data_IF_287913268375
#
_entry.id   IF_287913268375
#
_cell.length_a   1.000
_cell.length_b   1.000
_cell.length_c   1.000
_cell.angle_alpha   90.00
_cell.angle_beta   90.00
_cell.angle_gamma   90.00
#
_symmetry.space_group_name_H-M   'P 1'
#
loop_
_entity.id
_entity.type
_entity.pdbx_description
1 polymer ?
#
# COMPACT_ATOMS: atom_id res chain seq x y z
N UNK A 1 -0.70 -6.48 18.60
CA UNK A 1 -1.74 -7.49 18.96
C UNK A 1 -1.98 -8.41 17.85
N UNK A 2 -1.16 -9.64 18.32
CA UNK A 2 -1.85 -10.63 17.06
C UNK A 2 -3.12 -11.23 17.18
N UNK A 3 -3.86 -10.99 17.19
CA UNK A 3 -5.36 -12.17 17.13
C UNK A 3 -5.08 -13.16 16.22
N UNK A 4 -5.24 -14.45 16.76
CA UNK A 4 -5.19 -15.45 15.82
C UNK A 4 -6.21 -15.63 15.34
N UNK A 5 -7.11 -15.83 14.01
CA UNK A 5 -8.38 -16.56 13.94
C UNK A 5 -9.50 -15.19 13.87
N UNK A 6 -9.16 -14.54 14.24
CA UNK A 6 -9.79 -13.12 13.13
C UNK A 6 -10.08 -13.18 11.72
N UNK A 7 -10.70 -14.08 11.03
CA UNK A 7 -11.64 -13.72 9.94
C UNK A 7 -12.55 -12.73 9.97
N UNK A 8 -12.18 -11.63 8.98
CA UNK A 8 -13.53 -10.95 9.04
C UNK A 8 -14.66 -10.26 9.70
N UNK A 9 -14.50 -8.84 9.89
CA UNK A 9 -15.89 -8.45 9.91
C UNK A 9 -17.03 -8.67 11.10
N UNK A 10 -17.14 -9.96 11.50
CA UNK A 10 -18.34 -10.55 12.48
C UNK A 10 -18.39 -10.57 13.52
N UNK A 11 -16.57 -10.40 13.48
CA UNK A 11 -16.31 -11.37 15.71
C UNK A 11 -15.93 -9.91 16.06
N UNK A 12 -16.75 -9.52 17.42
CA UNK A 12 -16.31 -8.53 18.24
C UNK A 12 -15.24 -9.15 19.48
N UNK A 13 -13.95 -8.55 19.51
CA UNK A 13 -13.13 -8.65 20.15
C UNK A 13 -13.54 -8.00 21.57
N UNK A 14 -13.69 -8.54 22.73
CA UNK A 14 -13.50 -8.11 23.53
C UNK A 14 -12.44 -7.79 24.52
N UNK A 15 -11.78 -6.63 24.50
CA UNK A 15 -10.62 -5.82 24.31
C UNK A 15 -10.40 -5.82 26.29
N UNK A 16 -11.81 -5.84 26.84
CA UNK A 16 -11.64 -5.78 28.18
C UNK A 16 -13.01 -6.03 28.86
N UNK A 17 -12.89 -6.76 30.03
CA UNK A 17 -14.25 -7.43 30.64
C UNK A 17 -13.43 -7.22 32.68
N UNK A 18 -14.31 -6.02 32.99
CA UNK A 18 -14.35 -5.49 34.61
C UNK A 18 -13.92 -6.38 35.33
N UNK A 19 -14.12 -7.70 35.75
CA UNK A 19 -14.94 -8.95 36.01
C UNK A 19 -14.05 -9.61 36.04
N UNK A 20 -13.31 -10.00 34.93
CA UNK A 20 -12.05 -10.75 34.05
C UNK A 20 -10.72 -10.21 33.73
N UNK A 21 -10.99 -9.18 34.49
CA UNK A 21 -9.65 -8.18 34.32
C UNK A 21 -8.22 -9.58 34.55
N UNK A 22 -8.42 -9.81 36.16
CA UNK A 22 -6.79 -10.87 35.95
C UNK A 22 -7.21 -12.38 35.27
N UNK A 23 -8.15 -12.81 34.79
CA UNK A 23 -8.52 -13.80 33.52
C UNK A 23 -7.79 -13.91 31.89
N UNK A 24 -7.83 -12.27 31.37
CA UNK A 24 -7.23 -11.53 30.18
C UNK A 24 -5.63 -11.27 30.60
N UNK A 25 -5.13 -11.20 31.74
CA UNK A 25 -3.77 -10.91 32.08
C UNK A 25 -3.02 -12.19 32.25
N UNK A 26 -3.58 -13.69 32.22
CA UNK A 26 -3.30 -15.19 32.15
C UNK A 26 -3.68 -15.37 30.52
N UNK A 27 -4.14 -14.53 30.00
CA UNK A 27 -4.29 -14.77 28.43
C UNK A 27 -2.93 -14.02 27.68
N UNK A 28 -2.51 -13.10 28.45
CA UNK A 28 -1.47 -12.58 28.12
C UNK A 28 -1.31 -11.70 27.15
N UNK A 29 -2.20 -10.25 27.27
CA UNK A 29 -1.68 -9.12 26.50
C UNK A 29 -1.63 -7.95 26.97
N UNK A 30 -1.30 -7.66 27.65
CA UNK A 30 -1.36 -6.16 28.61
C UNK A 30 0.28 -6.33 28.51
N UNK A 31 0.63 -5.29 28.12
CA UNK A 31 2.05 -5.17 28.20
C UNK A 31 2.59 -5.45 29.75
N UNK A 32 3.35 -6.00 30.31
CA UNK A 32 3.75 -6.18 31.81
C UNK A 32 4.27 -4.57 31.51
N UNK A 33 4.06 -4.34 32.81
CA UNK A 33 4.86 -2.75 32.94
C UNK A 33 6.22 -3.04 33.21
N UNK A 34 6.93 -2.36 32.29
CA UNK A 34 8.51 -2.34 32.19
C UNK A 34 8.71 -1.09 32.93
N UNK A 35 7.49 -0.45 34.27
CA UNK A 35 7.89 0.65 34.98
C UNK A 35 8.12 2.19 34.37
N UNK A 36 8.72 2.25 32.94
CA UNK A 36 8.57 3.22 32.15
C UNK A 36 7.34 4.40 32.25
N UNK A 37 7.73 5.68 32.51
CA UNK A 37 6.37 6.41 32.58
C UNK A 37 5.53 6.77 31.49
N UNK A 38 5.41 6.30 30.60
CA UNK A 38 4.68 5.84 29.42
C UNK A 38 3.99 4.90 29.31
N UNK A 39 4.62 3.41 30.21
CA UNK A 39 3.70 2.67 30.23
C UNK A 39 2.58 2.91 31.34
N UNK A 40 3.09 3.48 32.39
CA UNK A 40 2.19 3.74 33.96
C UNK A 40 1.03 5.06 33.16
N UNK A 41 1.52 6.13 32.48
CA UNK A 41 0.33 7.18 31.66
C UNK A 41 -0.77 6.21 31.24
N UNK A 42 -0.31 5.42 29.94
CA UNK A 42 -1.29 4.19 29.52
C UNK A 42 -2.31 3.77 30.38
N UNK A 43 -1.72 3.22 31.13
CA UNK A 43 -2.83 2.33 32.33
C UNK A 43 -3.50 3.37 33.06
N UNK A 44 -2.87 4.30 33.27
CA UNK A 44 -4.09 5.49 33.95
C UNK A 44 -5.16 6.12 32.77
N UNK A 45 -4.64 6.43 31.93
CA UNK A 45 -5.56 6.35 30.51
C UNK A 45 -6.50 5.13 30.13
N UNK A 46 -6.10 4.16 30.19
CA UNK A 46 -7.13 2.92 30.00
C UNK A 46 -7.92 3.12 31.87
N UNK A 47 -7.66 3.07 32.81
CA UNK A 47 -7.96 3.08 33.95
C UNK A 47 -9.37 3.92 33.94
N UNK A 48 -9.04 5.86 33.45
CA UNK A 48 -9.70 6.57 33.59
C UNK A 48 -10.96 5.84 32.37
N UNK A 49 -10.74 5.37 31.19
CA UNK A 49 -11.71 4.94 30.23
C UNK A 49 -12.45 4.07 30.78
N UNK A 50 -12.18 3.16 31.58
CA UNK A 50 -12.69 2.01 31.83
C UNK A 50 -13.77 2.53 33.52
N UNK A 51 -12.68 3.74 33.32
CA UNK A 51 -13.79 4.35 34.56
C UNK A 51 -15.20 4.52 34.47
N UNK A 52 -15.21 4.89 33.18
CA UNK A 52 -16.25 5.45 32.43
C UNK A 52 -17.55 4.36 31.72
N UNK A 53 -17.13 3.41 31.55
CA UNK A 53 -17.34 2.24 30.68
C UNK A 53 -16.84 0.85 31.49
N UNK A 54 -18.00 0.59 32.81
CA UNK A 54 -17.01 -0.42 33.41
C UNK A 54 -17.63 -1.63 33.19
N UNK A 55 -18.17 -2.44 32.19
CA UNK A 55 -18.81 -3.47 31.79
C UNK A 55 -17.84 -4.30 30.76
N UNK A 56 -17.98 -4.14 29.73
CA UNK A 56 -16.89 -4.96 28.71
C UNK A 56 -16.65 -3.55 27.60
N UNK A 57 -15.39 -3.99 26.57
CA UNK A 57 -14.87 -2.90 25.48
C UNK A 57 -15.10 -4.17 24.84
N UNK A 58 -14.95 -3.73 23.70
CA UNK A 58 -15.38 -4.24 22.50
C UNK A 58 -14.47 -3.81 21.63
N UNK A 59 -13.50 -4.40 20.47
CA UNK A 59 -13.60 -3.82 18.97
C UNK A 59 -13.65 -4.87 17.93
N UNK A 60 -14.13 -4.00 16.61
CA UNK A 60 -14.34 -4.72 15.97
C UNK A 60 -14.32 -3.07 14.63
N UNK A 61 -14.30 -3.88 13.22
CA UNK A 61 -13.80 -3.27 11.95
C UNK A 61 -15.20 -2.96 11.25
N UNK A 62 -16.09 -3.48 11.67
CA UNK A 62 -17.58 -2.84 11.47
C UNK A 62 -18.90 -2.18 12.23
N UNK A 63 -18.22 -2.32 13.44
CA UNK A 63 -19.05 -1.23 14.52
C UNK A 63 -20.14 -2.05 15.62
N UNK A 64 -20.77 -1.72 16.78
CA UNK A 64 -21.52 -2.20 17.16
C UNK A 64 -22.92 -2.93 16.73
N UNK A 65 -23.28 -3.01 15.22
CA UNK A 65 -24.06 -3.58 15.35
C UNK A 65 -24.14 -5.09 14.84
N UNK A 66 -22.58 -5.04 14.74
CA UNK A 66 -22.50 -7.10 15.01
C UNK A 66 -22.20 -7.92 15.75
N UNK A 67 -22.57 -7.11 17.19
CA UNK A 67 -22.48 -7.65 18.48
C UNK A 67 -23.97 -8.32 18.56
N UNK A 68 -23.70 -9.50 19.18
CA UNK A 68 -25.01 -9.87 19.50
C UNK A 68 -26.03 -9.67 20.50
N UNK A 69 -27.43 -9.48 20.13
CA UNK A 69 -28.39 -8.39 21.03
C UNK A 69 -27.94 -8.56 22.31
N UNK A 70 -27.63 -9.36 22.88
CA UNK A 70 -27.53 -9.88 24.62
C UNK A 70 -26.24 -9.03 24.74
N UNK A 71 -25.69 -8.33 24.14
CA UNK A 71 -23.93 -7.83 24.31
C UNK A 71 -24.30 -6.21 24.43
N UNK A 72 -24.71 -6.02 22.86
CA UNK A 72 -25.16 -4.35 22.11
C UNK A 72 -25.34 -3.27 23.70
N UNK A 73 -26.44 -3.67 24.61
CA UNK A 73 -26.19 -2.76 25.74
C UNK A 73 -25.53 -2.90 27.14
N UNK A 74 -24.45 -3.93 26.85
CA UNK A 74 -23.80 -3.90 27.83
C UNK A 74 -22.54 -3.80 27.77
N UNK A 75 -21.88 -2.74 27.10
CA UNK A 75 -20.77 -2.08 26.94
C UNK A 75 -20.08 -0.78 25.84
N UNK A 76 -19.22 -0.96 26.35
CA UNK A 76 -18.43 0.15 24.66
C UNK A 76 -17.88 -0.63 23.72
N UNK A 77 -18.47 -0.07 22.51
CA UNK A 77 -17.58 -0.41 21.46
C UNK A 77 -16.49 0.59 21.27
N UNK A 78 -15.15 0.08 21.16
CA UNK A 78 -14.11 0.70 20.62
C UNK A 78 -13.95 0.09 19.83
N UNK A 79 -13.63 1.39 18.77
CA UNK A 79 -13.56 1.10 17.07
C UNK A 79 -12.26 2.37 16.76
N UNK A 80 -11.68 1.87 16.23
CA UNK A 80 -10.39 3.37 15.13
C UNK A 80 -12.00 3.52 14.03
N UNK A 81 -12.50 2.51 13.42
CA UNK A 81 -12.89 3.21 12.40
C UNK A 81 -13.97 1.53 11.84
N UNK A 82 -14.37 2.39 10.85
CA UNK A 82 -15.36 0.90 9.71
C UNK A 82 -15.24 1.12 8.36
N UNK A 83 -15.16 0.48 7.67
CA UNK A 83 -15.05 0.08 6.47
C UNK A 83 -15.98 -0.23 6.04
N UNK A 84 -17.25 0.07 4.89
CA UNK A 84 -18.21 0.06 4.20
C UNK A 84 -18.03 0.56 2.66
N UNK A 85 -18.75 0.07 1.76
CA UNK A 85 -18.72 0.14 0.33
C UNK A 85 -18.26 1.81 0.43
N UNK A 86 -18.69 2.85 1.09
CA UNK A 86 -18.51 3.66 0.85
C UNK A 86 -17.05 4.81 0.84
N UNK A 87 -16.10 3.95 1.40
CA UNK A 87 -14.75 4.01 1.61
C UNK A 87 -14.79 3.38 3.86
N UNK A 88 -13.95 4.20 4.22
CA UNK A 88 -13.75 3.85 5.54
C UNK A 88 -14.59 5.05 6.94
N UNK A 89 -14.84 5.15 7.43
CA UNK A 89 -15.41 5.77 8.32
C UNK A 89 -14.68 6.27 9.82
N UNK A 90 -14.39 7.29 9.76
CA UNK A 90 -13.63 7.26 11.85
C UNK A 90 -14.87 7.43 12.63
N UNK A 91 -14.40 6.50 13.56
CA UNK A 91 -15.50 6.26 14.73
C UNK A 91 -14.50 5.76 16.05
N UNK A 92 -13.25 6.66 16.41
CA UNK A 92 -12.28 6.86 17.21
C UNK A 92 -12.48 7.77 18.26
N UNK A 93 -13.62 8.70 18.59
CA UNK A 93 -13.39 9.64 19.56
C UNK A 93 -13.27 9.17 21.03
N UNK A 94 -13.88 7.94 21.46
CA UNK A 94 -13.43 7.81 22.96
C UNK A 94 -12.20 7.37 22.60
N UNK A 95 -11.32 6.80 21.54
CA UNK A 95 -9.91 6.39 22.04
C UNK A 95 -9.11 7.88 21.58
N UNK A 96 -9.90 8.54 20.81
CA UNK A 96 -8.67 10.06 20.48
C UNK A 96 -9.12 10.59 22.05
N UNK A 97 -10.22 10.94 22.62
CA UNK A 97 -10.71 11.68 23.75
C UNK A 97 -10.07 11.48 25.03
N UNK A 98 -10.36 10.21 25.38
CA UNK A 98 -9.97 9.31 26.90
C UNK A 98 -8.59 9.01 26.84
N UNK A 99 -7.95 8.48 25.71
CA UNK A 99 -6.77 7.37 25.99
C UNK A 99 -5.41 8.01 25.34
N UNK A 100 -5.87 8.51 23.83
CA UNK A 100 -4.55 9.15 23.30
C UNK A 100 -3.49 10.26 23.86
N UNK A 101 -2.60 10.56 23.94
CA UNK A 101 -1.84 11.62 24.17
C UNK A 101 -1.75 12.83 22.36
N UNK A 102 -1.37 13.53 22.60
CA UNK A 102 -1.09 14.73 21.93
C UNK A 102 -0.62 14.16 20.55
N UNK A 103 0.30 13.21 20.62
CA UNK A 103 1.62 12.91 20.15
C UNK A 103 0.66 11.77 18.73
N UNK A 104 0.45 11.19 19.96
CA UNK A 104 -0.50 9.61 19.54
C UNK A 104 -1.40 9.90 18.70
N UNK A 105 -2.72 11.34 19.19
CA UNK A 105 -3.68 11.79 17.67
C UNK A 105 -3.22 12.40 16.66
N UNK A 106 -2.14 13.21 16.67
CA UNK A 106 -1.65 13.63 15.62
C UNK A 106 -1.50 12.67 15.22
N UNK A 107 -0.63 11.43 15.26
CA UNK A 107 -0.03 10.04 14.08
C UNK A 107 -1.38 9.62 13.81
N UNK A 108 -2.72 9.32 14.64
CA UNK A 108 -3.58 8.82 14.22
C UNK A 108 -4.35 9.42 13.74
N UNK A 109 -4.47 10.73 13.45
CA UNK A 109 -5.16 12.00 12.74
C UNK A 109 -4.33 12.15 10.83
N UNK A 110 -2.95 11.30 11.19
CA UNK A 110 -2.23 11.82 10.04
C UNK A 110 -2.85 10.25 9.38
N UNK A 111 -2.99 9.11 9.55
CA UNK A 111 -3.17 7.89 9.17
C UNK A 111 -4.84 8.02 8.55
N UNK A 112 -5.52 8.63 9.58
CA UNK A 112 -6.65 8.86 8.41
C UNK A 112 -7.21 10.07 7.50
N UNK A 113 -5.96 10.48 7.67
CA UNK A 113 -5.73 11.62 5.88
C UNK A 113 -5.07 10.90 5.32
N UNK A 114 -3.82 10.09 5.31
CA UNK A 114 -3.51 9.20 4.48
C UNK A 114 -4.40 8.16 3.61
N UNK A 115 -5.48 7.38 4.85
CA UNK A 115 -6.51 6.28 4.37
C UNK A 115 -7.62 7.48 3.66
N UNK A 116 -7.83 8.68 3.58
CA UNK A 116 -8.80 9.21 2.96
C UNK A 116 -8.32 10.10 1.65
N UNK A 117 -7.17 9.93 1.51
CA UNK A 117 -6.58 10.58 0.04
C UNK A 117 -6.23 9.46 -0.85
N UNK A 118 -5.92 8.31 -0.29
CA UNK A 118 -5.51 7.26 -1.29
C UNK A 118 -6.68 6.62 -2.37
N UNK A 119 -7.84 6.34 -1.56
CA UNK A 119 -9.36 5.60 -2.43
C UNK A 119 -9.82 7.58 -2.19
N UNK A 120 -9.61 8.88 -2.38
CA UNK A 120 -10.61 10.35 -2.59
C UNK A 120 -12.17 9.66 -1.94
N UNK A 121 -11.82 9.43 -0.66
CA UNK A 121 -12.91 8.92 0.25
C UNK A 121 -14.32 10.23 0.27
N UNK A 122 -13.73 11.54 0.82
CA UNK A 122 -14.74 12.41 0.71
C UNK A 122 -15.75 12.67 -0.82
N UNK A 123 -14.57 12.27 -1.57
CA UNK A 123 -15.41 12.70 -3.04
C UNK A 123 -16.42 11.65 -3.56
N UNK A 124 -15.92 9.83 -2.88
CA UNK A 124 -16.86 8.82 -3.17
C UNK A 124 -18.24 8.99 -2.16
N UNK A 125 -18.20 9.36 -1.14
CA UNK A 125 -18.64 9.74 -0.12
C UNK A 125 -20.02 10.56 -0.46
N UNK A 126 -19.41 11.59 -1.17
CA UNK A 126 -20.52 12.98 -1.38
C UNK A 126 -21.01 12.38 -2.32
N UNK A 127 -20.68 12.00 -3.82
CA UNK A 127 -21.48 11.33 -4.87
C UNK A 127 -22.04 10.27 -4.49
N UNK A 128 -21.82 9.15 -3.55
CA UNK A 128 -22.92 8.23 -3.21
C UNK A 128 -23.88 8.47 -2.49
N UNK A 129 -23.63 9.95 -1.52
CA UNK A 129 -24.72 10.49 -1.09
C UNK A 129 -25.99 11.22 -1.80
N UNK A 130 -25.49 11.26 -2.90
CA UNK A 130 -26.33 12.27 -4.03
C UNK A 130 -26.71 11.31 -5.17
N UNK A 131 -26.16 10.30 -5.51
CA UNK A 131 -26.41 9.26 -6.02
C UNK A 131 -27.91 8.28 -5.55
N UNK A 132 -27.58 8.69 -4.55
CA UNK A 132 -28.73 7.28 -3.59
C UNK A 132 -29.03 6.08 -3.98
N UNK A 133 -28.38 5.23 -4.71
CA UNK A 133 -28.32 4.38 -5.31
C UNK A 133 -28.57 2.80 -4.54
N UNK A 134 -28.41 3.58 -3.44
CA UNK A 134 -28.23 1.91 -2.49
C UNK A 134 -28.92 2.16 -0.77
N UNK A 135 -29.97 2.98 -1.12
CA UNK A 135 -31.14 3.34 0.19
C UNK A 135 -32.84 4.00 -0.60
N UNK A 136 -33.40 3.84 0.39
CA UNK A 136 -34.69 4.30 0.56
C UNK A 136 -34.72 6.08 0.43
N UNK A 137 -34.24 6.34 -0.35
CA UNK A 137 -33.56 7.94 -0.56
C UNK A 137 -35.16 8.86 -0.41
N UNK A 138 -35.60 9.81 0.60
CA UNK A 138 -36.60 10.78 0.99
C UNK A 138 -36.94 10.87 -0.67
N UNK A 139 -38.34 10.83 -0.99
CA UNK A 139 -39.13 11.33 -2.46
C UNK A 139 -38.93 12.65 -2.27
N UNK A 140 -38.45 13.36 -1.94
CA UNK A 140 -37.98 15.06 -2.25
C UNK A 140 -36.60 14.75 -2.96
N UNK A 141 -35.91 14.13 -2.81
CA UNK A 141 -34.44 14.01 -3.45
C UNK A 141 -34.68 13.50 -4.76
N UNK A 142 -35.67 13.09 -6.02
CA UNK A 142 -36.34 12.11 -6.72
C UNK A 142 -36.36 13.30 -7.40
N UNK A 143 -36.77 14.70 -6.97
CA UNK A 143 -37.46 15.60 -7.86
C UNK A 143 -36.69 16.26 -8.64
N UNK A 144 -36.89 16.91 -9.89
CA UNK A 144 -36.08 17.41 -11.21
C UNK A 144 -35.15 18.70 -10.98
N UNK A 145 -35.52 19.18 -9.70
CA UNK A 145 -34.30 20.23 -9.35
C UNK A 145 -32.88 19.61 -8.60
N UNK A 146 -32.84 18.46 -8.65
CA UNK A 146 -31.43 17.68 -8.43
C UNK A 146 -31.32 17.35 -9.61
N UNK A 147 -31.97 17.45 -10.45
CA UNK A 147 -31.31 16.72 -11.78
C UNK A 147 -29.83 16.93 -12.06
N UNK A 148 -29.41 18.64 -11.62
CA UNK A 148 -28.20 18.95 -12.45
C UNK A 148 -26.87 18.00 -11.66
N UNK A 149 -27.02 17.57 -10.58
CA UNK A 149 -26.52 16.70 -9.62
C UNK A 149 -26.28 14.76 -9.79
N UNK A 150 -26.89 14.54 -10.34
CA UNK A 150 -27.44 13.02 -10.67
C UNK A 150 -26.55 12.74 -11.74
N UNK A 151 -25.74 12.00 -11.45
CA UNK A 151 -24.31 11.31 -12.48
C UNK A 151 -23.81 12.66 -13.16
N UNK A 152 -22.91 13.53 -11.88
CA UNK A 152 -22.15 14.20 -12.55
C UNK A 152 -21.00 13.61 -12.66
N UNK A 153 -20.36 14.01 -13.09
CA UNK A 153 -18.87 13.57 -12.65
C UNK A 153 -18.36 14.85 -11.59
N UNK A 154 -18.45 15.89 -11.93
CA UNK A 154 -18.47 17.47 -11.29
C UNK A 154 -18.90 17.50 -10.13
N UNK A 155 -19.83 17.00 -9.30
CA UNK A 155 -20.86 17.15 -8.39
C UNK A 155 -20.06 17.61 -6.93
N UNK A 156 -19.05 17.20 -6.89
CA UNK A 156 -18.08 17.88 -5.77
C UNK A 156 -17.52 19.45 -5.98
N UNK A 157 -17.74 19.90 -6.78
CA UNK A 157 -17.56 21.30 -7.33
C UNK A 157 -17.61 22.25 -6.24
N UNK A 158 -17.44 23.09 -5.38
CA UNK A 158 -17.48 24.09 -4.33
C UNK A 158 -18.97 25.48 -4.79
N UNK A 159 -19.70 25.20 -6.15
CA UNK A 159 -20.38 25.88 -6.51
C UNK A 159 -21.67 24.85 -6.19
N UNK A 160 -21.76 23.59 -6.63
CA UNK A 160 -22.28 22.59 -7.05
C UNK A 160 -22.52 22.29 -5.56
N UNK A 161 -21.75 22.04 -4.60
CA UNK A 161 -21.87 21.49 -3.47
C UNK A 161 -22.70 22.79 -2.79
N UNK A 162 -22.71 24.00 -2.68
CA UNK A 162 -23.49 24.89 -1.93
C UNK A 162 -24.91 25.26 -2.84
N UNK A 163 -25.43 24.81 -3.65
CA UNK A 163 -26.02 25.10 -4.56
C UNK A 163 -26.56 23.51 -3.64
N UNK A 164 -26.64 22.37 -4.26
CA UNK A 164 -26.87 21.19 -3.53
C UNK A 164 -27.38 21.71 -1.77
N UNK A 165 -26.53 22.50 -1.11
CA UNK A 165 -26.60 21.97 0.71
C UNK A 165 -28.31 23.40 0.43
N UNK A 166 -28.19 24.15 -0.63
CA UNK A 166 -29.45 25.30 -0.61
C UNK A 166 -30.81 24.32 -0.38
N UNK A 167 -30.83 23.60 -1.44
CA UNK A 167 -31.77 22.96 -2.43
C UNK A 167 -32.30 21.80 -1.38
N UNK A 168 -31.16 21.46 -0.73
CA UNK A 168 -31.10 19.94 0.31
C UNK A 168 -32.12 21.02 1.68
N UNK A 169 -31.73 22.11 2.16
CA UNK A 169 -32.24 22.57 2.94
C UNK A 169 -33.95 23.15 2.81
N UNK A 170 -34.07 23.87 1.87
CA UNK A 170 -35.60 23.83 1.12
C UNK A 170 -36.31 23.05 1.00
N UNK A 171 -36.06 21.50 0.92
CA UNK A 171 -36.75 20.48 0.75
C UNK A 171 -36.78 19.95 2.18
N UNK A 172 -36.00 20.20 3.17
CA UNK A 172 -36.03 19.33 4.10
C UNK A 172 -37.25 20.62 5.05
N UNK A 173 -37.25 21.77 4.98
CA UNK A 173 -38.48 23.00 5.63
C UNK A 173 -39.80 22.58 5.11
N UNK A 174 -40.21 22.26 3.87
CA UNK A 174 -40.97 21.79 2.90
C UNK A 174 -41.89 20.48 3.43
N UNK A 175 -40.90 19.52 3.78
CA UNK A 175 -41.15 18.53 3.75
C UNK A 175 -41.28 18.11 5.63
N UNK A 176 -41.29 19.51 6.32
CA UNK A 176 -41.79 19.63 7.30
C UNK A 176 -40.85 18.44 8.23
N UNK A 177 -39.55 18.54 8.18
CA UNK A 177 -38.53 17.81 9.09
C UNK A 177 -38.57 18.55 9.94
N UNK A 178 -38.50 18.08 11.58
CA UNK A 178 -37.83 18.59 12.58
C UNK A 178 -36.89 20.14 12.46
N UNK A 179 -36.85 21.10 13.10
CA UNK A 179 -35.67 22.17 13.11
C UNK A 179 -34.27 21.73 13.86
N UNK A 180 -34.25 20.52 14.25
CA UNK A 180 -33.00 20.05 15.11
C UNK A 180 -32.38 19.82 14.44
N UNK A 181 -32.94 18.71 13.07
CA UNK A 181 -32.48 18.31 12.02
C UNK A 181 -31.48 19.61 11.15
N UNK A 182 -31.80 20.10 11.10
CA UNK A 182 -31.74 21.59 10.14
C UNK A 182 -29.86 21.95 10.59
N UNK A 183 -29.67 21.74 11.05
CA UNK A 183 -27.94 22.35 11.74
C UNK A 183 -27.03 21.13 11.67
N UNK A 184 -27.77 20.01 11.56
CA UNK A 184 -26.70 18.38 11.71
C UNK A 184 -26.74 18.26 9.87
N UNK A 185 -27.96 18.58 8.99
CA UNK A 185 -27.63 18.71 7.69
C UNK A 185 -26.44 19.63 7.00
N UNK A 186 -26.94 21.25 7.89
CA UNK A 186 -26.27 22.01 7.58
C UNK A 186 -24.40 21.96 7.54
N UNK A 187 -24.34 21.24 8.61
CA UNK A 187 -23.02 20.86 9.36
C UNK A 187 -22.69 19.41 8.39
N UNK A 188 -23.26 18.45 7.86
CA UNK A 188 -22.87 17.91 7.05
C UNK A 188 -22.04 18.70 5.44
N UNK A 189 -23.07 19.45 5.05
CA UNK A 189 -22.26 19.41 3.76
C UNK A 189 -21.19 20.61 3.73
N UNK A 190 -20.95 21.41 4.91
CA UNK A 190 -19.92 22.30 5.44
C UNK A 190 -18.61 21.42 5.85
N UNK A 191 -18.90 20.29 6.41
CA UNK A 191 -18.24 19.58 6.53
C UNK A 191 -16.91 18.90 5.04
N UNK A 192 -17.84 18.17 4.31
CA UNK A 192 -17.89 17.01 3.11
C UNK A 192 -17.35 18.12 2.45
N UNK A 193 -18.07 19.87 2.20
CA UNK A 193 -16.83 20.25 1.35
C UNK A 193 -15.74 20.59 1.67
N UNK A 194 -15.39 20.82 3.13
CA UNK A 194 -14.00 21.48 3.72
C UNK A 194 -13.46 20.05 3.53
N UNK A 195 -13.89 19.00 3.58
CA UNK A 195 -12.88 17.81 3.33
C UNK A 195 -12.36 18.00 1.88
N UNK A 196 -13.69 17.67 1.12
CA UNK A 196 -13.11 17.88 -0.38
C UNK A 196 -12.01 18.99 -0.72
N UNK A 197 -12.60 20.32 -0.59
CA UNK A 197 -11.23 21.36 -1.06
C UNK A 197 -9.79 20.84 0.00
N UNK A 198 -9.72 20.39 1.40
CA UNK A 198 -8.34 19.90 1.44
C UNK A 198 -7.99 18.38 0.95
N UNK A 199 -8.72 17.74 0.29
CA UNK A 199 -7.81 16.59 -0.08
C UNK A 199 -7.62 17.42 -2.04
N UNK A 200 -8.21 18.10 -2.47
CA UNK A 200 -7.85 18.72 -3.78
C UNK A 200 -6.44 19.47 -3.44
N UNK A 201 -6.29 20.26 -2.76
CA UNK A 201 -5.28 21.11 -1.80
C UNK A 201 -3.87 20.24 -1.61
N UNK A 202 -4.24 19.17 -0.95
CA UNK A 202 -3.40 17.49 -0.79
C UNK A 202 -2.79 17.08 -1.98
N UNK A 203 -3.87 17.01 -3.10
CA UNK A 203 -3.82 16.22 -4.23
C UNK A 203 -2.60 17.30 -5.56
N UNK A 204 -3.23 18.38 -5.24
CA UNK A 204 -1.77 19.56 -5.93
C UNK A 204 -0.96 20.03 -4.93
N UNK A 205 -0.90 19.67 -4.39
CA UNK A 205 0.14 19.53 -3.13
C UNK A 205 1.29 18.53 -3.80
N UNK A 206 1.10 17.59 -3.56
CA UNK A 206 1.65 16.49 -3.68
C UNK A 206 2.22 16.00 -5.53
N UNK A 207 1.96 17.11 -6.64
CA UNK A 207 2.01 16.47 -7.70
C UNK A 207 3.57 16.63 -7.95
N UNK A 208 4.22 17.85 -7.35
CA UNK A 208 5.87 17.65 -7.28
C UNK A 208 6.30 16.34 -7.16
N UNK A 209 6.09 16.09 -5.83
CA UNK A 209 7.11 15.16 -5.36
C UNK A 209 6.24 13.91 -6.22
N UNK A 210 5.22 13.43 -6.67
CA UNK A 210 5.08 12.59 -7.76
C UNK A 210 5.54 12.49 -8.81
N UNK A 211 6.46 13.48 -9.18
CA UNK A 211 6.54 14.03 -10.51
C UNK A 211 8.79 13.55 -9.93
N UNK A 212 8.85 13.89 -9.12
CA UNK A 212 10.15 13.59 -8.40
C UNK A 212 10.15 12.03 -8.33
N UNK A 213 8.99 11.32 -7.55
CA UNK A 213 9.30 9.72 -7.66
C UNK A 213 9.36 9.15 -8.85
N UNK A 214 8.82 9.80 -9.82
CA UNK A 214 8.28 9.41 -11.23
C UNK A 214 9.71 9.04 -11.56
N UNK A 215 10.55 10.34 -11.84
CA UNK A 215 12.03 10.61 -12.17
C UNK A 215 13.00 9.10 -11.83
N UNK A 216 12.54 9.11 -10.29
CA UNK A 216 13.32 8.61 -9.00
C UNK A 216 13.51 6.79 -9.56
N UNK A 217 11.66 6.61 -10.48
CA UNK A 217 10.96 5.33 -10.69
C UNK A 217 12.20 5.04 -12.18
N UNK A 218 12.10 5.83 -12.63
CA UNK A 218 12.53 5.52 -14.20
C UNK A 218 14.15 5.52 -13.53
N UNK A 219 15.17 6.07 -13.14
CA UNK A 219 16.60 5.87 -12.71
C UNK A 219 16.43 4.37 -12.19
N UNK A 220 15.60 3.97 -11.33
CA UNK A 220 15.59 2.52 -11.11
C UNK A 220 15.18 1.65 -12.09
N UNK A 221 14.49 1.82 -12.81
CA UNK A 221 13.88 0.99 -14.05
C UNK A 221 15.07 0.58 -15.03
N UNK A 222 15.70 1.49 -15.44
CA UNK A 222 16.93 1.48 -16.61
C UNK A 222 18.10 2.04 -15.64
N UNK A 223 18.28 1.74 -14.61
CA UNK A 223 19.13 0.63 -13.77
C UNK A 223 20.74 2.16 -14.36
N UNK A 224 20.19 3.19 -14.29
CA UNK A 224 21.41 4.43 -14.06
C UNK A 224 21.11 5.81 -14.00
N UNK A 225 21.71 6.89 -13.58
CA UNK A 225 21.15 7.87 -13.78
C UNK A 225 20.35 8.70 -15.09
N UNK A 226 19.06 9.29 -14.99
CA UNK A 226 18.73 9.55 -15.75
C UNK A 226 19.80 11.05 -16.69
N UNK A 227 20.06 10.96 -17.59
CA UNK A 227 20.47 12.28 -18.34
C UNK A 227 19.32 13.73 -18.11
N UNK A 228 20.14 15.19 -18.37
CA UNK A 228 18.85 16.13 -18.21
C UNK A 228 17.95 16.20 -19.92
N UNK A 229 18.47 15.36 -20.62
CA UNK A 229 17.92 15.20 -21.72
C UNK A 229 16.49 14.62 -21.63
N UNK A 230 16.58 13.40 -20.83
CA UNK A 230 15.69 11.88 -20.51
C UNK A 230 14.47 13.03 -19.42
N UNK A 231 15.44 13.68 -18.21
CA UNK A 231 14.26 14.08 -17.52
C UNK A 231 13.44 15.01 -18.25
N UNK A 232 13.89 15.93 -19.30
CA UNK A 232 12.84 16.56 -19.50
C UNK A 232 11.87 16.27 -20.82
N UNK A 233 12.43 15.27 -21.56
CA UNK A 233 11.40 14.32 -22.55
C UNK A 233 10.29 13.94 -21.09
N UNK A 234 10.97 13.09 -20.27
CA UNK A 234 9.59 12.41 -19.67
C UNK A 234 8.50 13.50 -18.57
N UNK A 235 9.14 14.51 -18.66
CA UNK A 235 8.62 15.64 -17.89
C UNK A 235 7.78 16.24 -18.73
N UNK A 236 7.74 16.30 -20.23
CA UNK A 236 7.60 16.82 -21.00
C UNK A 236 6.50 15.87 -21.90
N UNK A 237 6.54 14.82 -22.03
CA UNK A 237 5.51 14.10 -22.17
C UNK A 237 4.49 14.22 -21.16
N UNK A 238 4.68 14.00 -19.69
CA UNK A 238 3.70 14.65 -18.69
C UNK A 238 3.34 15.84 -18.63
N UNK A 239 3.73 16.58 -19.79
CA UNK A 239 2.91 17.75 -19.64
C UNK A 239 1.80 18.25 -20.69
N UNK A 240 2.34 17.28 -21.50
CA UNK A 240 1.46 17.47 -23.15
C UNK A 240 0.47 16.43 -22.84
N UNK A 241 0.71 15.19 -21.76
CA UNK A 241 -1.02 14.77 -21.54
C UNK A 241 -1.83 15.56 -21.07
N UNK A 242 -1.38 15.98 -19.80
CA UNK A 242 -2.01 17.19 -19.09
C UNK A 242 -2.89 18.11 -20.02
N UNK A 243 -2.01 18.98 -21.22
CA UNK A 243 -2.46 20.52 -21.41
C UNK A 243 -2.94 20.01 -22.67
N UNK A 244 -2.46 19.04 -23.36
CA UNK A 244 -2.81 18.61 -24.63
C UNK A 244 -3.98 17.60 -24.87
N UNK A 245 -3.75 16.61 -23.76
CA UNK A 245 -4.65 14.84 -23.85
C UNK A 245 -5.43 15.18 -23.02
N UNK A 246 -5.67 16.36 -21.85
CA UNK A 246 -6.49 16.80 -21.03
C UNK A 246 -6.58 15.55 -19.54
N UNK A 247 -5.77 15.19 -19.87
CA UNK A 247 -6.22 13.83 -18.80
C UNK A 247 -5.37 14.68 -17.33
N UNK A 248 -6.44 13.53 -16.39
CA UNK A 248 -5.91 13.87 -14.95
C UNK A 248 -4.14 13.62 -14.25
N UNK A 249 -4.11 14.51 -13.51
CA UNK A 249 -2.77 13.84 -12.74
C UNK A 249 -2.51 12.95 -12.68
N UNK A 250 -2.93 11.56 -12.27
CA UNK A 250 -2.85 10.37 -12.00
C UNK A 250 -2.59 9.80 -13.75
N UNK A 251 -4.09 9.87 -14.41
CA UNK A 251 -3.49 9.26 -15.62
C UNK A 251 -2.23 9.79 -16.86
N UNK A 252 -1.96 11.07 -16.22
CA UNK A 252 -0.50 10.74 -16.96
C UNK A 252 1.00 10.67 -16.61
N UNK A 253 0.45 10.91 -14.85
CA UNK A 253 1.89 10.08 -14.49
C UNK A 253 1.84 8.31 -14.80
N UNK A 254 0.28 7.65 -14.63
CA UNK A 254 0.05 6.26 -15.29
C UNK A 254 0.71 5.86 -16.63
N UNK A 255 0.56 7.47 -17.54
CA UNK A 255 1.55 6.92 -18.89
C UNK A 255 2.56 7.35 -19.45
N UNK A 256 3.26 7.97 -18.45
CA UNK A 256 4.76 8.30 -18.16
C UNK A 256 5.55 7.00 -17.60
N UNK A 257 4.92 6.11 -16.50
CA UNK A 257 5.35 5.06 -15.80
C UNK A 257 5.06 3.84 -16.77
N UNK A 258 3.74 3.59 -17.89
CA UNK A 258 4.33 2.91 -18.72
C UNK A 258 5.19 3.37 -19.98
N UNK A 259 5.24 4.03 -19.99
CA UNK A 259 6.47 4.73 -21.71
C UNK A 259 7.65 4.39 -20.78
N UNK A 260 8.33 4.55 -19.72
CA UNK A 260 9.39 4.25 -18.99
C UNK A 260 9.55 2.74 -18.87
N UNK A 261 8.22 1.65 -19.16
CA UNK A 261 8.23 0.15 -18.67
C UNK A 261 7.99 -0.60 -20.22
N UNK A 262 7.88 0.33 -21.06
CA UNK A 262 7.54 0.02 -22.94
C UNK A 262 8.78 0.25 -23.17
N UNK A 263 9.75 0.83 -22.72
CA UNK A 263 11.35 1.63 -23.49
C UNK A 263 11.87 0.46 -23.48
N UNK A 264 12.80 0.78 -24.59
CA UNK A 264 14.44 -0.18 -24.65
C UNK A 264 14.85 -0.42 -23.73
N UNK A 265 15.13 0.89 -22.66
CA UNK A 265 16.16 1.35 -22.36
C UNK A 265 15.79 0.29 -20.81
N UNK A 266 14.65 0.00 -20.94
CA UNK A 266 13.95 -1.09 -19.65
C UNK A 266 14.18 -2.70 -20.37
N UNK A 267 14.07 -3.28 -21.37
CA UNK A 267 14.19 -4.35 -21.65
C UNK A 267 15.64 -4.93 -22.16
N UNK A 268 16.55 -4.13 -22.41
CA UNK A 268 17.97 -4.19 -23.33
C UNK A 268 19.10 -3.38 -22.22
N UNK A 269 19.65 -4.25 -21.84
CA UNK A 269 20.94 -3.53 -21.31
C UNK A 269 22.10 -3.94 -22.68
N UNK A 270 21.96 -2.17 -23.15
CA UNK A 270 23.12 -2.13 -24.13
C UNK A 270 23.83 -1.34 -23.71
N UNK A 271 25.18 -1.65 -23.67
CA UNK A 271 26.39 -1.36 -23.58
C UNK A 271 26.46 0.29 -24.93
N UNK A 272 27.12 1.05 -24.05
CA UNK A 272 26.79 2.52 -25.33
C UNK A 272 28.50 2.52 -25.59
N UNK A 273 28.49 1.79 -27.11
CA UNK A 273 30.11 1.43 -27.41
C UNK A 273 30.03 3.10 -27.95
N UNK A 274 31.47 3.38 -27.40
CA UNK A 274 31.91 5.20 -27.91
C UNK A 274 32.64 4.58 -29.09
N UNK A 275 32.15 5.50 -30.04
CA UNK A 275 32.89 5.00 -31.57
C UNK A 275 33.73 4.65 -31.96
N UNK A 276 33.68 3.28 -32.56
CA UNK A 276 34.70 2.45 -33.29
C UNK A 276 35.95 2.17 -32.03
N UNK A 277 35.37 2.13 -31.04
CA UNK A 277 36.75 0.89 -30.12
C UNK A 277 36.18 -0.83 -29.97
N UNK A 278 36.98 -1.67 -30.08
CA UNK A 278 36.72 -2.69 -30.22
C UNK A 278 37.05 -3.43 -28.77
N UNK A 279 36.57 -2.51 -27.82
CA UNK A 279 36.36 -3.16 -26.35
C UNK A 279 36.28 -1.53 -25.58
N UNK A 280 35.36 -0.93 -25.16
CA UNK A 280 35.18 -0.01 -24.08
C UNK A 280 34.76 -0.77 -22.67
N UNK A 281 35.50 0.52 -21.84
CA UNK A 281 35.40 -0.07 -20.26
C UNK A 281 33.71 0.07 -19.73
N UNK A 282 33.44 -0.84 -19.20
CA UNK A 282 31.41 -0.98 -18.96
C UNK A 282 32.13 0.42 -17.65
N UNK A 283 30.97 1.47 -17.64
CA UNK A 283 30.54 2.03 -16.67
C UNK A 283 30.24 1.59 -15.46
N UNK A 284 30.03 2.24 -14.21
CA UNK A 284 29.96 1.57 -12.97
C UNK A 284 29.14 0.82 -12.61
N UNK A 285 27.29 1.66 -13.24
CA UNK A 285 25.81 1.08 -13.56
C UNK A 285 25.92 -0.67 -14.16
N UNK A 286 27.22 -0.08 -15.10
CA UNK A 286 26.62 -1.26 -16.54
C UNK A 286 27.46 -2.55 -15.79
N UNK A 287 28.24 -2.25 -14.89
CA UNK A 287 29.41 -3.54 -14.45
C UNK A 287 28.17 -3.90 -12.85
N UNK A 288 27.89 -2.69 -12.25
CA UNK A 288 26.63 -3.05 -11.33
C UNK A 288 25.51 -4.17 -11.84
N UNK A 289 24.56 -3.24 -13.07
CA UNK A 289 23.66 -4.30 -13.43
C UNK A 289 23.91 -5.98 -13.94
N UNK A 290 25.27 -5.79 -14.78
CA UNK A 290 25.96 -7.29 -15.06
C UNK A 290 26.33 -8.06 -14.19
N UNK A 291 27.06 -7.44 -12.81
CA UNK A 291 27.11 -8.08 -12.02
C UNK A 291 25.65 -8.89 -11.31
N UNK A 292 24.93 -8.17 -10.95
CA UNK A 292 23.74 -8.46 -10.05
C UNK A 292 22.76 -9.40 -11.34
N UNK A 293 22.72 -9.18 -12.17
CA UNK A 293 21.79 -10.06 -13.22
C UNK A 293 22.66 -11.33 -13.10
N UNK A 294 23.84 -11.26 -13.56
CA UNK A 294 24.53 -12.57 -13.94
C UNK A 294 24.34 -13.70 -12.20
N UNK A 295 24.36 -12.72 -11.20
CA UNK A 295 24.33 -13.99 -9.61
C UNK A 295 22.79 -13.81 -9.40
N UNK A 296 22.23 -12.96 -9.88
CA UNK A 296 20.91 -12.92 -8.85
C UNK A 296 19.69 -12.56 -9.83
N UNK A 297 20.00 -13.15 -11.31
CA UNK A 297 18.84 -12.21 -12.25
C UNK A 297 18.00 -11.57 -11.93
N UNK A 298 18.55 -10.04 -11.32
CA UNK A 298 17.60 -9.50 -10.85
C UNK A 298 18.49 -8.15 -10.58
N UNK A 299 17.44 -6.75 -10.60
CA UNK A 299 18.34 -5.39 -10.38
C UNK A 299 19.51 -5.62 -9.42
N UNK A 300 20.36 -4.88 -9.69
CA UNK A 300 21.82 -4.56 -8.79
C UNK A 300 20.62 -3.62 -6.66
N UNK A 301 21.09 -3.87 -6.14
CA UNK A 301 20.82 -3.44 -4.65
C UNK A 301 21.46 -2.29 -4.17
N UNK A 302 20.81 -1.70 -3.37
CA UNK A 302 21.37 0.25 -2.91
C UNK A 302 22.98 0.14 -2.63
N UNK A 303 23.28 -1.02 -1.84
CA UNK A 303 24.78 -0.77 -2.22
C UNK A 303 25.32 -1.02 -3.44
N UNK A 304 25.20 -2.02 -4.47
CA UNK A 304 25.94 -1.99 -5.12
C UNK A 304 25.67 -1.33 -6.00
N UNK A 305 24.55 -0.45 -6.29
CA UNK A 305 24.18 0.87 -7.08
C UNK A 305 24.89 2.17 -6.00
N UNK A 306 25.24 2.37 -4.89
CA UNK A 306 26.15 3.51 -4.14
C UNK A 306 27.62 3.04 -4.80
N UNK A 307 28.05 2.25 -4.62
CA UNK A 307 29.34 1.41 -5.48
C UNK A 307 29.64 2.18 -6.54
N UNK A 308 29.06 1.54 -7.41
CA UNK A 308 28.78 1.88 -9.10
C UNK A 308 28.62 3.86 -8.82
N UNK A 309 28.31 4.16 -8.48
CA UNK A 309 27.94 5.76 -8.37
C UNK A 309 29.28 6.43 -7.77
N UNK A 310 29.67 5.86 -7.24
CA UNK A 310 31.25 6.66 -6.32
C UNK A 310 31.79 5.95 -7.47
N UNK A 311 31.95 4.97 -8.54
CA UNK A 311 32.90 4.82 -9.42
C UNK A 311 33.85 3.56 -8.54
N UNK A 312 33.88 3.56 -7.21
CA UNK A 312 34.49 2.36 -6.56
C UNK A 312 34.35 0.59 -7.21
N UNK A 313 33.12 -0.06 -8.29
CA UNK A 313 33.49 -0.81 -8.14
C UNK A 313 34.12 -1.35 -9.35
N UNK A 314 34.90 -0.88 -9.56
CA UNK A 314 36.21 -0.55 -10.62
C UNK A 314 37.43 -1.00 -9.92
N UNK A 315 37.67 -1.03 -8.70
CA UNK A 315 38.42 -1.44 -7.81
C UNK A 315 38.19 -3.00 -7.68
N UNK A 316 39.53 -3.67 -8.48
CA UNK A 316 39.71 -5.26 -8.19
C UNK A 316 39.04 -5.79 -6.50
N UNK A 317 39.82 -5.32 -5.66
CA UNK A 317 39.53 -5.39 -4.16
C UNK A 317 37.83 -5.15 -4.08
N UNK A 318 37.15 -4.61 -4.64
CA UNK A 318 35.71 -3.69 -3.88
C UNK A 318 34.74 -4.63 -4.93
N UNK A 319 35.34 -4.99 -6.21
CA UNK A 319 34.42 -5.99 -7.20
C UNK A 319 34.36 -6.89 -6.58
N UNK A 320 35.91 -7.59 -6.16
CA UNK A 320 35.31 -9.09 -5.30
C UNK A 320 34.87 -9.24 -4.13
N UNK A 321 34.81 -8.13 -3.42
CA UNK A 321 34.27 -7.98 -2.20
C UNK A 321 32.79 -7.96 -2.43
N UNK A 322 32.05 -7.24 -3.49
CA UNK A 322 30.57 -7.05 -3.49
C UNK A 322 30.31 -8.67 -4.66
N UNK A 323 31.01 -8.99 -5.49
CA UNK A 323 30.93 -10.56 -5.79
C UNK A 323 30.94 -11.55 -4.90
N UNK A 324 31.57 -11.72 -3.83
CA UNK A 324 31.77 -12.74 -2.48
C UNK A 324 30.49 -12.21 -1.81
N UNK A 325 29.74 -11.17 -1.27
CA UNK A 325 28.51 -10.56 -0.67
C UNK A 325 27.31 -10.81 -1.59
N UNK A 326 27.27 -10.82 -2.68
CA UNK A 326 25.84 -11.39 -4.18
C UNK A 326 26.14 -13.26 -3.55
N UNK A 327 27.38 -13.60 -4.06
CA UNK A 327 27.22 -15.11 -3.72
C UNK A 327 26.44 -15.59 -2.89
N UNK A 328 27.17 -14.89 -1.33
CA UNK A 328 26.52 -15.17 -0.10
C UNK A 328 25.02 -15.05 0.09
N UNK A 329 24.68 -14.23 -0.55
CA UNK A 329 22.92 -14.32 -0.32
C UNK A 329 22.17 -14.62 -1.39
N UNK A 330 20.27 -15.02 -0.43
CA UNK A 330 19.89 -16.41 -0.71
C UNK A 330 19.44 -16.00 -2.57
N UNK A 331 19.63 -14.80 -2.82
CA UNK A 331 19.08 -14.49 -4.08
C UNK A 331 20.13 -15.59 -5.21
N UNK A 332 21.22 -15.89 -4.93
CA UNK A 332 22.28 -16.52 -5.83
C UNK A 332 21.50 -18.11 -6.30
N UNK A 333 20.28 -18.70 -5.66
CA UNK A 333 19.82 -20.03 -6.09
C UNK A 333 19.41 -19.59 -7.42
N UNK A 334 19.09 -18.20 -7.94
CA UNK A 334 18.61 -17.89 -9.45
C UNK A 334 19.96 -17.84 -10.28
N UNK A 335 21.14 -17.99 -10.05
CA UNK A 335 22.12 -18.28 -10.49
C UNK A 335 22.01 -20.04 -10.85
N UNK A 336 21.94 -21.12 -10.20
CA UNK A 336 21.91 -22.43 -10.21
C UNK A 336 20.53 -22.56 -10.83
N UNK A 337 19.65 -22.20 -10.75
CA UNK A 337 18.19 -21.77 -11.72
C UNK A 337 17.92 -21.26 -13.48
N UNK A 338 18.95 -20.12 -13.23
CA UNK A 338 19.31 -19.67 -14.80
C UNK A 338 20.56 -20.35 -15.66
N UNK A 339 21.52 -19.62 -15.21
CA UNK A 339 22.65 -20.55 -15.79
C UNK A 339 23.07 -21.78 -15.44
N UNK A 340 23.02 -22.14 -14.09
CA UNK A 340 22.89 -23.94 -14.08
C UNK A 340 21.76 -24.83 -14.92
N UNK A 341 20.83 -24.31 -14.80
CA UNK A 341 19.81 -24.94 -15.18
C UNK A 341 19.83 -25.46 -16.99
N UNK A 342 20.26 -24.29 -17.68
CA UNK A 342 20.59 -24.05 -18.77
C UNK A 342 21.65 -24.77 -19.18
N UNK A 343 22.79 -24.56 -18.65
CA UNK A 343 23.85 -25.32 -18.82
C UNK A 343 23.88 -26.75 -18.76
N UNK A 344 23.22 -27.16 -17.80
CA UNK A 344 23.19 -28.51 -17.22
C UNK A 344 21.25 -29.26 -18.45
N UNK A 345 21.07 -28.55 -18.68
CA UNK A 345 19.89 -29.14 -19.41
C UNK A 345 18.67 -29.47 -18.27
N UNK A 346 18.78 -28.74 -17.32
CA UNK A 346 17.82 -29.12 -15.95
C UNK A 346 16.41 -28.39 -15.64
N UNK A 347 16.75 -27.03 -16.38
CA UNK A 347 15.57 -25.59 -16.11
C UNK A 347 14.48 -26.41 -16.77
N UNK A 348 14.13 -27.07 -17.18
CA UNK A 348 12.61 -27.76 -18.09
C UNK A 348 11.83 -28.31 -17.24
N UNK A 349 12.70 -29.15 -16.30
CA UNK A 349 12.38 -29.95 -15.52
C UNK A 349 11.06 -29.93 -14.54
N UNK A 350 11.25 -28.72 -13.93
CA UNK A 350 10.45 -28.02 -13.06
C UNK A 350 8.78 -28.47 -13.45
N UNK A 351 8.52 -28.09 -14.92
CA UNK A 351 7.67 -28.22 -15.52
C UNK A 351 7.51 -29.43 -16.38
N UNK A 352 7.86 -30.23 -16.44
CA UNK A 352 8.34 -31.49 -17.58
C UNK A 352 6.86 -32.30 -17.06
N UNK A 353 5.80 -32.34 -18.45
CA UNK A 353 4.81 -33.84 -17.88
C UNK A 353 5.04 -34.70 -18.85
N UNK A 354 5.98 -35.27 -19.18
CA UNK A 354 6.11 -36.43 -20.64
C UNK A 354 6.39 -37.72 -19.52
N UNK A 355 6.36 -38.02 -18.28
CA UNK A 355 6.26 -39.25 -17.70
C UNK A 355 4.96 -39.66 -17.94
N UNK A 356 4.85 -41.03 -18.04
CA UNK A 356 3.94 -41.76 -18.18
C UNK A 356 3.29 -42.56 -16.74
N UNK A 357 2.65 -41.52 -15.75
CA UNK A 357 2.40 -42.09 -14.35
C UNK A 357 1.46 -43.22 -13.73
N UNK A 358 1.40 -43.88 -15.13
CA UNK A 358 0.48 -45.62 -15.58
C UNK A 358 2.05 -46.21 -14.93
N UNK A 359 2.84 -45.94 -15.86
CA UNK A 359 4.41 -46.72 -15.70
C UNK A 359 4.41 -46.69 -14.44
N UNK A 360 5.14 -45.49 -13.96
CA UNK A 360 6.06 -44.82 -13.09
C UNK A 360 4.69 -44.18 -12.25
N UNK A 361 3.97 -44.88 -11.36
CA UNK A 361 3.23 -44.19 -10.36
C UNK A 361 3.61 -43.72 -9.44
N UNK A 362 4.75 -43.70 -9.00
CA UNK A 362 5.98 -43.16 -7.74
C UNK A 362 6.14 -41.75 -8.31
N UNK A 363 6.11 -41.65 -9.47
CA UNK A 363 6.32 -39.78 -10.35
C UNK A 363 5.49 -39.03 -9.92
N UNK A 364 5.77 -38.53 -8.58
CA UNK A 364 4.58 -37.77 -8.00
C UNK A 364 5.01 -35.86 -8.57
N UNK A 365 4.50 -35.07 -8.30
CA UNK A 365 4.44 -33.35 -8.50
C UNK A 365 5.76 -33.13 -7.41
N UNK A 366 6.01 -33.96 -6.12
CA UNK A 366 5.81 -33.56 -5.43
C UNK A 366 7.89 -34.17 -5.33
N UNK A 367 8.25 -35.03 -5.79
CA UNK A 367 9.06 -35.94 -6.62
C UNK A 367 10.05 -34.98 -7.61
N UNK A 368 9.30 -34.93 -8.74
CA UNK A 368 9.48 -34.15 -9.54
C UNK A 368 10.21 -32.73 -9.28
N UNK A 369 9.34 -31.94 -8.31
CA UNK A 369 9.87 -30.94 -7.69
C UNK A 369 11.25 -31.16 -6.86
N UNK A 370 10.96 -32.08 -6.04
CA UNK A 370 12.80 -32.61 -5.14
C UNK A 370 13.49 -32.96 -6.68
N UNK A 371 13.78 -33.57 -7.20
CA UNK A 371 14.16 -33.78 -8.38
C UNK A 371 14.81 -32.39 -8.97
N UNK A 372 14.66 -31.58 -9.23
CA UNK A 372 14.75 -29.89 -9.81
C UNK A 372 15.38 -29.57 -8.57
N UNK A 373 14.94 -29.56 -7.34
CA UNK A 373 15.74 -28.59 -6.52
C UNK A 373 17.02 -29.67 -6.08
N UNK A 374 17.47 -30.73 -6.27
CA UNK A 374 18.56 -31.24 -6.42
C UNK A 374 19.91 -30.77 -6.32
N UNK A 375 19.59 -30.62 -7.95
CA UNK A 375 21.28 -29.80 -8.79
C UNK A 375 20.85 -28.22 -8.81
N UNK A 376 20.01 -27.42 -8.10
CA UNK A 376 19.71 -26.44 -8.10
C UNK A 376 20.30 -26.53 -6.53
N UNK A 377 20.62 -26.62 -5.34
CA UNK A 377 20.84 -27.01 -4.23
C UNK A 377 22.57 -27.02 -4.50
N UNK A 378 23.05 -28.10 -5.07
CA UNK A 378 23.81 -28.41 -5.36
C UNK A 378 24.87 -27.46 -6.04
N UNK A 379 24.60 -27.20 -7.02
CA UNK A 379 24.95 -25.92 -7.92
C UNK A 379 25.36 -24.66 -6.83
N UNK A 380 23.95 -24.06 -6.42
CA UNK A 380 23.68 -23.34 -5.24
C UNK A 380 25.35 -23.26 -4.22
N UNK A 381 25.10 -24.16 -3.78
CA UNK A 381 26.04 -24.75 -2.56
C UNK A 381 27.62 -24.79 -3.02
N UNK A 382 28.25 -24.57 -4.48
CA UNK A 382 29.57 -25.16 -5.08
C UNK A 382 29.42 -23.52 -5.28
N UNK A 383 28.51 -22.71 -5.72
CA UNK A 383 28.82 -21.16 -5.96
C UNK A 383 28.88 -20.84 -4.93
N UNK A 384 28.42 -20.71 -3.15
CA UNK A 384 28.48 -20.56 -2.16
C UNK A 384 29.87 -20.89 -1.59
N UNK A 385 30.10 -21.58 -1.72
CA UNK A 385 31.73 -22.54 -0.96
C UNK A 385 32.73 -22.51 -1.84
N UNK A 386 32.94 -21.99 -2.85
CA UNK A 386 33.80 -21.94 -3.75
C UNK A 386 34.10 -23.27 -3.93
N UNK A 387 33.35 -24.45 -3.22
CA UNK A 387 33.69 -25.45 -4.12
C UNK A 387 34.05 -26.57 -5.25
N UNK A 388 35.01 -27.54 -5.01
CA UNK A 388 35.55 -28.12 -6.49
C UNK A 388 34.07 -29.12 -6.95
N UNK A 389 34.01 -29.17 -8.34
CA UNK A 389 32.94 -29.94 -8.90
C UNK A 389 33.27 -31.52 -8.71
N UNK A 390 34.49 -32.07 -8.39
CA UNK A 390 35.30 -33.08 -8.58
C UNK A 390 35.30 -33.67 -6.96
N UNK A 391 35.05 -33.29 -5.63
CA UNK A 391 35.32 -33.57 -4.71
C UNK A 391 34.07 -33.43 -3.87
#
# INVERSE_FOLDING_TARGET
>A
FRIKGLHSSHQAIILWMDRELAALRRRGPLPEPDGTEATNDLRQAIARFCAVFPDEFYMSERGRMFLPPEKRDKGRHLSAGFHMMLGYFRDDAPLYDLILDTEARRELDRMWNDLEFLPRTPVRQFADFIYLERGEAPAFLQSEEFAFARQDADVTSEEKMNRLAKLYMIKLREAGIEERVHPIIEGYFKDMSERVRRLERQEHEAQPHHLEDLLAFAERAWQRPLSQAEQRDLLGFYHSQREDGGLSHEDAVRDVLASVLVSPKFFFRTTEAEDGSEATRLSGDELASRLSYFLWSSLPDSELLELAKAGDLHQPEILLQQTRRLLGHPRVRRLAVEFGGNWLDFRRFESHKGVNRERFPTFTDELRQAMFEEPVRFFTDLAQSNGSVLS
#
